data_IF_352988370151
#
_entry.id   IF_352988370151
#
_cell.length_a   1.000
_cell.length_b   1.000
_cell.length_c   1.000
_cell.angle_alpha   90.00
_cell.angle_beta   90.00
_cell.angle_gamma   90.00
#
_symmetry.space_group_name_H-M   'P 1'
#
loop_
_entity.id
_entity.type
_entity.pdbx_description
1 polymer ?
#
# COMPACT_ATOMS: atom_id res chain seq x y z
N UNK A 1 -15.68 40.08 13.59
CA UNK A 1 -16.96 38.98 13.60
C UNK A 1 -16.09 37.78 13.28
N UNK A 2 -15.50 37.52 14.29
CA UNK A 2 -14.93 35.92 14.46
C UNK A 2 -15.66 34.69 14.08
N UNK A 3 -15.68 34.11 13.53
CA UNK A 3 -16.26 33.29 13.24
C UNK A 3 -15.16 31.81 13.67
N UNK A 4 -15.30 31.65 15.00
CA UNK A 4 -14.83 30.22 15.65
C UNK A 4 -14.81 29.21 14.54
N UNK A 5 -13.36 28.59 14.09
CA UNK A 5 -12.76 27.23 13.52
C UNK A 5 -13.76 25.85 14.48
N UNK A 6 -14.97 25.68 14.34
CA UNK A 6 -15.55 24.84 14.74
C UNK A 6 -14.98 23.36 15.17
N UNK A 7 -14.04 23.17 15.72
CA UNK A 7 -13.01 21.84 15.97
C UNK A 7 -13.42 20.62 15.56
N UNK A 8 -12.50 19.78 15.29
CA UNK A 8 -12.20 18.83 14.31
C UNK A 8 -13.30 17.41 15.23
N UNK A 9 -13.93 17.20 14.29
CA UNK A 9 -15.07 16.35 14.35
C UNK A 9 -13.95 14.67 14.15
N UNK A 10 -13.89 14.22 15.67
CA UNK A 10 -13.92 12.82 15.71
C UNK A 10 -13.85 12.09 14.62
N UNK A 11 -12.45 11.19 14.26
CA UNK A 11 -11.94 10.95 13.02
C UNK A 11 -13.23 9.69 13.23
N UNK A 12 -13.60 8.64 14.44
CA UNK A 12 -14.51 8.09 14.26
C UNK A 12 -15.49 7.35 13.47
N UNK A 13 -16.34 8.58 13.23
CA UNK A 13 -17.71 8.20 12.73
C UNK A 13 -17.47 8.21 10.98
N UNK A 14 -16.89 8.89 10.57
CA UNK A 14 -16.15 8.44 9.53
C UNK A 14 -15.44 7.18 8.79
N UNK A 15 -14.56 6.65 9.41
CA UNK A 15 -13.79 5.42 9.70
C UNK A 15 -15.02 4.42 9.42
N UNK A 16 -15.81 4.51 10.47
CA UNK A 16 -17.13 3.71 10.56
C UNK A 16 -18.05 3.43 9.32
N UNK A 17 -18.11 5.06 8.59
CA UNK A 17 -19.05 5.31 7.08
C UNK A 17 -18.45 4.17 6.03
N UNK A 18 -17.05 4.34 6.36
CA UNK A 18 -15.88 4.28 5.55
C UNK A 18 -16.22 2.25 5.38
N UNK A 19 -15.88 1.55 6.46
CA UNK A 19 -16.07 0.13 6.21
C UNK A 19 -17.12 -0.17 6.35
N UNK A 20 -18.29 0.65 6.32
CA UNK A 20 -19.49 0.45 5.73
C UNK A 20 -19.90 -0.10 4.74
N UNK A 21 -19.99 1.51 3.80
CA UNK A 21 -19.21 1.24 2.23
C UNK A 21 -18.50 0.21 1.70
N UNK A 22 -17.23 0.47 2.65
CA UNK A 22 -16.59 -0.80 1.89
C UNK A 22 -17.34 -2.31 2.20
N UNK A 23 -17.19 -2.88 3.26
CA UNK A 23 -18.27 -3.84 3.27
C UNK A 23 -19.58 -4.46 1.88
N UNK A 24 -20.20 -3.34 1.51
CA UNK A 24 -21.31 -3.45 0.68
C UNK A 24 -20.75 -4.00 -0.79
N UNK A 25 -19.22 -3.82 -1.16
CA UNK A 25 -18.73 -4.32 -2.06
C UNK A 25 -18.31 -5.88 -2.66
N UNK A 26 -17.71 -6.05 -1.20
CA UNK A 26 -17.25 -7.80 -0.78
C UNK A 26 -19.30 -8.59 -0.37
N UNK A 27 -20.03 -8.02 0.08
CA UNK A 27 -21.30 -8.37 0.53
C UNK A 27 -22.07 -9.22 -0.96
N UNK A 28 -22.90 -9.91 -0.82
CA UNK A 28 -23.78 -11.02 -1.45
C UNK A 28 -24.70 -9.71 -2.53
N UNK A 29 -24.83 -8.02 -2.14
CA UNK A 29 -25.41 -7.65 -3.27
C UNK A 29 -23.93 -6.70 -4.12
N UNK A 30 -23.05 -6.62 -3.69
CA UNK A 30 -21.81 -6.48 -4.73
C UNK A 30 -21.46 -7.20 -6.08
N UNK A 31 -20.82 -6.98 -6.69
CA UNK A 31 -20.26 -7.62 -8.06
C UNK A 31 -19.66 -8.98 -8.13
N UNK A 32 -20.05 -9.92 -8.18
CA UNK A 32 -20.08 -11.06 -8.27
C UNK A 32 -19.02 -11.75 -8.40
N UNK A 33 -17.77 -10.90 -9.06
CA UNK A 33 -15.95 -11.21 -9.09
C UNK A 33 -15.09 -10.35 -8.48
N UNK A 34 -16.06 -9.60 -7.27
CA UNK A 34 -15.21 -9.13 -6.35
C UNK A 34 -14.33 -9.97 -5.55
N UNK A 35 -14.94 -11.08 -5.28
CA UNK A 35 -14.63 -11.90 -4.33
C UNK A 35 -13.24 -12.54 -4.84
N UNK A 36 -13.23 -13.30 -6.42
CA UNK A 36 -12.69 -13.94 -7.28
C UNK A 36 -11.43 -13.22 -7.21
N UNK A 37 -11.48 -11.49 -7.44
CA UNK A 37 -10.21 -10.65 -8.17
C UNK A 37 -9.80 -10.64 -6.74
N UNK A 38 -9.84 -10.66 -5.28
CA UNK A 38 -9.74 -10.14 -4.08
C UNK A 38 -8.68 -11.73 -3.97
N UNK A 39 -8.84 -13.11 -4.01
CA UNK A 39 -8.49 -14.31 -4.28
C UNK A 39 -7.33 -14.62 -5.15
N UNK A 40 -7.92 -13.92 -6.11
CA UNK A 40 -6.36 -14.12 -7.22
C UNK A 40 -5.34 -13.12 -6.81
N UNK A 41 -5.50 -12.20 -6.84
CA UNK A 41 -4.70 -10.53 -5.96
C UNK A 41 -4.05 -11.54 -4.66
N UNK A 42 -4.37 -11.93 -4.08
CA UNK A 42 -3.73 -12.90 -2.68
C UNK A 42 -2.62 -13.92 -3.56
N UNK A 43 -3.23 -14.50 -4.43
CA UNK A 43 -2.64 -15.75 -4.65
C UNK A 43 -1.49 -15.40 -5.84
N UNK A 44 -1.88 -14.15 -6.66
CA UNK A 44 -0.02 -13.41 -7.15
C UNK A 44 0.81 -13.22 -6.30
N UNK A 45 0.04 -12.13 -4.94
CA UNK A 45 1.16 -11.69 -4.03
C UNK A 45 2.14 -13.26 -3.71
N UNK A 46 0.84 -13.95 -2.95
CA UNK A 46 1.81 -15.22 -3.07
C UNK A 46 3.08 -15.44 -3.97
N UNK A 47 2.69 -15.85 -5.29
CA UNK A 47 3.40 -16.80 -6.43
C UNK A 47 4.64 -15.52 -6.77
N UNK A 48 4.42 -14.15 -6.41
CA UNK A 48 5.38 -12.93 -6.35
C UNK A 48 6.34 -13.28 -5.27
N UNK A 49 6.31 -13.36 -4.18
CA UNK A 49 7.33 -14.05 -3.18
C UNK A 49 7.85 -15.16 -3.39
N UNK A 50 7.28 -16.12 -4.26
CA UNK A 50 7.31 -17.76 -4.42
C UNK A 50 8.35 -17.90 -5.47
N UNK A 51 8.19 -16.34 -6.39
CA UNK A 51 9.60 -16.66 -7.67
C UNK A 51 10.40 -15.25 -6.76
N UNK A 52 10.38 -14.99 -6.32
CA UNK A 52 11.40 -14.20 -5.45
C UNK A 52 12.61 -14.81 -4.51
N UNK A 53 11.92 -15.45 -3.91
CA UNK A 53 12.89 -16.72 -3.40
C UNK A 53 13.04 -18.00 -4.34
N UNK A 54 12.69 -18.46 -5.30
CA UNK A 54 13.42 -19.01 -6.12
C UNK A 54 14.57 -18.08 -6.83
N UNK A 55 14.36 -16.81 -7.12
CA UNK A 55 15.56 -16.05 -7.53
C UNK A 55 16.34 -15.99 -6.59
N UNK A 56 16.09 -16.05 -5.46
CA UNK A 56 17.32 -15.96 -4.24
C UNK A 56 18.15 -17.59 -4.17
N UNK A 57 17.13 -19.04 -4.43
CA UNK A 57 18.16 -19.59 -4.29
C UNK A 57 19.12 -19.51 -5.46
N UNK A 58 18.57 -19.10 -6.69
CA UNK A 58 19.04 -19.13 -8.34
C UNK A 58 20.38 -18.23 -8.02
N UNK A 59 20.44 -17.48 -6.89
CA UNK A 59 21.87 -16.24 -6.63
C UNK A 59 22.84 -17.12 -5.93
N UNK A 60 22.47 -17.72 -5.15
CA UNK A 60 23.05 -18.78 -4.40
C UNK A 60 23.71 -19.63 -4.89
N UNK A 61 23.02 -20.44 -6.13
CA UNK A 61 23.64 -21.58 -6.50
C UNK A 61 24.21 -21.67 -7.34
N UNK A 62 23.82 -20.25 -7.94
CA UNK A 62 25.49 -19.78 -9.09
C UNK A 62 26.80 -18.85 -8.59
N UNK A 63 26.29 -18.49 -7.56
CA UNK A 63 27.40 -18.26 -6.92
C UNK A 63 28.72 -19.27 -6.27
N UNK A 64 27.67 -20.13 -6.00
CA UNK A 64 28.81 -21.62 -5.25
C UNK A 64 29.29 -22.48 -6.44
N UNK A 65 28.61 -22.38 -7.54
CA UNK A 65 28.85 -22.80 -9.03
C UNK A 65 30.05 -21.92 -9.48
N UNK A 66 30.26 -20.78 -9.66
CA UNK A 66 31.27 -19.99 -9.98
C UNK A 66 32.49 -20.09 -8.93
N UNK A 67 32.07 -20.12 -7.32
CA UNK A 67 33.45 -20.37 -6.43
C UNK A 67 33.84 -22.10 -7.13
N UNK A 68 32.91 -23.01 -7.18
CA UNK A 68 33.86 -24.54 -7.20
C UNK A 68 34.26 -24.07 -9.01
N UNK A 69 34.30 -23.32 -9.67
CA UNK A 69 35.00 -22.84 -11.08
C UNK A 69 34.18 -24.57 -11.97
N UNK A 70 33.25 -24.76 -11.65
CA UNK A 70 32.07 -25.67 -12.98
C UNK A 70 31.31 -25.13 -13.94
N UNK A 71 32.36 -25.04 -14.95
CA UNK A 71 31.83 -23.93 -15.99
C UNK A 71 30.47 -24.40 -16.75
N UNK A 72 30.22 -26.36 -16.92
CA UNK A 72 29.48 -26.96 -17.16
C UNK A 72 27.99 -25.91 -16.71
N UNK A 73 28.20 -26.55 -15.30
CA UNK A 73 27.08 -25.83 -14.41
C UNK A 73 26.20 -24.65 -14.33
N UNK A 74 27.22 -23.72 -14.43
CA UNK A 74 27.53 -22.23 -14.68
C UNK A 74 26.81 -21.95 -15.94
N UNK A 75 26.75 -22.22 -16.77
CA UNK A 75 26.11 -22.20 -18.44
C UNK A 75 24.63 -22.46 -18.54
N UNK A 76 24.42 -24.03 -17.03
CA UNK A 76 23.08 -24.58 -17.47
C UNK A 76 22.16 -23.42 -16.28
N UNK A 77 23.07 -22.85 -15.34
CA UNK A 77 22.46 -22.32 -14.36
C UNK A 77 22.09 -20.64 -14.98
N UNK A 78 23.11 -20.01 -16.13
CA UNK A 78 22.85 -18.99 -16.96
C UNK A 78 21.73 -19.05 -17.75
N UNK A 79 21.40 -20.15 -17.96
CA UNK A 79 20.41 -20.32 -19.35
C UNK A 79 19.10 -20.42 -18.37
N UNK A 80 18.82 -21.12 -17.34
CA UNK A 80 18.02 -21.08 -16.60
C UNK A 80 17.27 -19.60 -15.79
N UNK A 81 18.25 -18.88 -16.05
CA UNK A 81 18.25 -17.33 -15.31
C UNK A 81 17.21 -16.99 -16.45
N UNK A 82 16.61 -17.10 -17.52
CA UNK A 82 16.22 -16.20 -18.80
C UNK A 82 14.66 -16.87 -18.47
N UNK A 83 13.80 -17.97 -18.20
CA UNK A 83 12.92 -18.21 -17.80
C UNK A 83 12.62 -18.10 -16.36
N UNK A 84 13.22 -17.71 -15.52
CA UNK A 84 13.38 -17.51 -14.24
C UNK A 84 12.64 -15.94 -14.46
N UNK A 85 13.01 -14.95 -14.92
CA UNK A 85 13.14 -13.44 -15.11
C UNK A 85 11.96 -13.70 -15.68
N UNK A 86 11.07 -13.81 -16.87
CA UNK A 86 10.32 -14.09 -17.61
C UNK A 86 9.33 -14.32 -17.27
N UNK A 87 8.94 -15.56 -16.13
CA UNK A 87 7.77 -15.86 -15.03
C UNK A 87 8.13 -14.99 -13.79
N UNK A 88 8.79 -14.04 -13.19
CA UNK A 88 8.79 -13.06 -12.51
C UNK A 88 8.57 -11.68 -12.62
N UNK A 89 8.32 -11.83 -14.43
CA UNK A 89 8.29 -10.25 -15.28
C UNK A 89 6.73 -10.55 -15.02
N UNK A 90 6.48 -11.69 -15.61
CA UNK A 90 5.21 -12.36 -15.93
C UNK A 90 4.00 -11.75 -14.74
N UNK A 91 4.43 -12.63 -13.15
CA UNK A 91 3.48 -12.69 -12.64
C UNK A 91 3.76 -10.98 -11.60
N UNK A 92 4.60 -9.89 -11.71
CA UNK A 92 4.63 -8.79 -11.77
C UNK A 92 3.30 -8.11 -12.57
N UNK A 93 3.62 -8.27 -13.71
CA UNK A 93 2.65 -7.42 -14.70
C UNK A 93 1.24 -7.96 -14.28
N UNK A 94 1.42 -9.69 -14.18
CA UNK A 94 -0.57 -10.10 -13.81
C UNK A 94 -1.44 -9.35 -12.85
N UNK A 95 0.07 -9.09 -11.85
CA UNK A 95 -0.44 -8.99 -10.19
C UNK A 95 -1.04 -6.92 -10.20
N UNK A 96 -0.21 -6.54 -11.00
CA UNK A 96 -0.31 -5.12 -11.51
C UNK A 96 -1.40 -5.13 -12.19
N UNK A 97 -1.68 -5.80 -13.57
CA UNK A 97 -3.32 -5.82 -13.90
C UNK A 97 -4.76 -6.08 -12.96
N UNK A 98 -4.67 -7.43 -12.06
CA UNK A 98 -5.63 -7.33 -11.28
C UNK A 98 -5.56 -6.42 -10.21
N UNK A 99 -4.52 -5.66 -9.84
CA UNK A 99 -4.83 -4.87 -8.89
C UNK A 99 -5.50 -3.59 -9.69
N UNK A 100 -5.29 -3.07 -10.86
CA UNK A 100 -6.12 -2.04 -11.60
C UNK A 100 -7.26 -2.28 -11.42
N UNK A 101 -7.34 -3.84 -12.06
CA UNK A 101 -8.88 -4.20 -12.30
C UNK A 101 -9.65 -4.40 -11.06
N UNK A 102 -9.13 -4.43 -9.93
CA UNK A 102 -9.91 -4.35 -8.73
C UNK A 102 -10.55 -3.13 -8.32
N UNK A 103 -9.24 -2.13 -8.40
CA UNK A 103 -9.59 -0.45 -8.26
C UNK A 103 -10.57 -0.02 -9.35
N UNK A 104 -10.49 0.23 -10.34
CA UNK A 104 -11.32 0.25 -11.25
C UNK A 104 -12.99 -0.51 -11.17
N UNK A 105 -12.83 -1.91 -11.09
CA UNK A 105 -14.36 -2.40 -10.13
C UNK A 105 -15.30 -2.01 -9.19
N UNK A 106 -13.97 -1.47 -8.53
CA UNK A 106 -14.52 -1.25 -6.85
C UNK A 106 -14.69 0.36 -7.13
N UNK A 107 -14.04 1.65 -7.90
CA UNK A 107 -14.68 2.65 -8.30
C UNK A 107 -16.03 2.79 -8.81
N UNK A 108 -15.99 1.91 -9.78
CA UNK A 108 -17.57 2.21 -10.52
C UNK A 108 -18.66 1.71 -9.54
N UNK A 109 -18.53 0.25 -9.29
CA UNK A 109 -19.59 -0.05 -8.08
C UNK A 109 -19.76 1.36 -7.01
N UNK A 110 -18.58 2.32 -6.51
CA UNK A 110 -18.79 3.02 -5.19
C UNK A 110 -19.31 4.43 -5.96
N UNK A 111 -18.54 4.62 -7.41
CA UNK A 111 -19.37 6.14 -7.96
C UNK A 111 -20.98 5.64 -8.65
N UNK A 112 -21.47 4.49 -8.97
CA UNK A 112 -23.06 4.77 -9.17
C UNK A 112 -23.47 4.36 -7.96
N UNK A 113 -23.53 3.67 -7.00
CA UNK A 113 -24.06 3.92 -5.40
C UNK A 113 -23.62 5.01 -4.82
N UNK A 114 -22.81 5.90 -5.36
CA UNK A 114 -22.66 7.64 -4.66
C UNK A 114 -23.73 8.55 -5.62
N UNK A 115 -23.61 8.42 -6.96
CA UNK A 115 -24.30 8.65 -8.02
C UNK A 115 -25.71 8.44 -7.76
N UNK A 116 -26.74 7.32 -7.73
CA UNK A 116 -27.74 7.09 -7.45
C UNK A 116 -28.15 7.89 -5.21
N UNK A 117 -27.36 7.44 -4.67
CA UNK A 117 -27.70 8.35 -3.28
C UNK A 117 -27.74 9.93 -3.70
N UNK A 118 -27.14 10.45 -4.52
CA UNK A 118 -27.23 11.80 -4.47
C UNK A 118 -28.20 12.30 -5.59
N UNK A 119 -28.58 11.70 -6.72
CA UNK A 119 -29.65 12.02 -7.47
C UNK A 119 -31.34 11.60 -7.10
N UNK A 120 -31.06 10.84 -5.57
CA UNK A 120 -32.16 10.22 -5.28
C UNK A 120 -32.91 11.37 -4.87
N UNK A 121 -34.43 11.28 -4.31
CA UNK A 121 -35.48 12.47 -3.97
C UNK A 121 -34.95 13.57 -3.82
N UNK A 122 -34.05 14.11 -5.54
CA UNK A 122 -33.95 15.77 -5.70
C UNK A 122 -32.72 16.27 -4.54
N UNK A 123 -31.97 15.41 -3.64
CA UNK A 123 -30.45 15.99 -3.13
C UNK A 123 -30.05 16.73 -3.39
N UNK A 124 -29.90 16.22 -4.97
CA UNK A 124 -28.66 17.96 -5.84
C UNK A 124 -28.96 18.99 -5.58
N UNK A 125 -30.71 19.37 -5.56
CA UNK A 125 -31.41 20.68 -5.83
C UNK A 125 -31.15 21.18 -4.53
N UNK A 126 -31.31 20.44 -3.01
CA UNK A 126 -31.23 21.05 -1.86
C UNK A 126 -29.95 21.14 -0.94
N UNK A 127 -28.83 20.82 -2.33
CA UNK A 127 -27.44 20.78 -1.51
C UNK A 127 -27.22 22.22 -2.03
N UNK A 128 -27.53 22.08 -3.61
CA UNK A 128 -27.68 23.97 -4.44
C UNK A 128 -28.20 25.11 -3.80
N UNK A 129 -29.10 24.70 -3.63
CA UNK A 129 -30.39 25.65 -2.51
C UNK A 129 -29.33 26.02 -1.15
N UNK A 130 -28.56 25.01 -0.40
CA UNK A 130 -28.10 25.18 0.75
C UNK A 130 -27.03 25.87 0.99
N UNK A 131 -26.03 26.48 -0.45
CA UNK A 131 -25.36 27.76 -0.24
C UNK A 131 -23.99 27.46 0.53
N UNK A 132 -23.61 26.25 0.85
CA UNK A 132 -22.31 26.06 1.66
C UNK A 132 -21.24 25.88 1.09
N UNK A 133 -20.19 24.98 1.68
CA UNK A 133 -18.89 24.93 1.47
C UNK A 133 -18.79 23.97 0.32
N UNK A 134 -19.77 23.56 -0.32
CA UNK A 134 -19.79 22.03 -0.97
C UNK A 134 -20.10 22.83 -2.85
N UNK A 135 -18.96 23.39 -3.00
CA UNK A 135 -19.39 24.18 -4.41
C UNK A 135 -18.52 22.83 -5.19
N UNK A 136 -19.29 22.17 -6.20
CA UNK A 136 -18.47 20.65 -6.80
C UNK A 136 -18.47 19.91 -6.30
N UNK A 137 -19.54 19.20 -6.17
CA UNK A 137 -20.09 17.89 -5.54
C UNK A 137 -19.46 16.49 -6.06
N UNK A 138 -19.87 16.58 -7.30
CA UNK A 138 -19.09 16.55 -8.71
C UNK A 138 -17.92 15.93 -9.00
N UNK A 139 -16.67 17.01 -8.74
CA UNK A 139 -15.10 16.62 -8.81
C UNK A 139 -15.24 16.01 -7.65
N UNK A 140 -15.69 15.86 -6.06
CA UNK A 140 -15.45 15.55 -5.20
C UNK A 140 -15.98 13.93 -5.21
N UNK A 141 -16.98 13.22 -5.70
CA UNK A 141 -17.61 12.37 -5.65
C UNK A 141 -16.38 11.61 -6.55
N UNK A 142 -15.71 12.44 -7.80
CA UNK A 142 -15.01 11.85 -8.84
C UNK A 142 -13.77 11.62 -8.09
N UNK A 143 -12.83 12.56 -7.35
CA UNK A 143 -11.39 12.16 -6.81
C UNK A 143 -11.83 11.61 -5.60
N UNK A 144 -12.28 12.05 -4.58
CA UNK A 144 -12.42 11.48 -3.33
C UNK A 144 -12.70 9.92 -3.33
N UNK A 145 -13.60 9.18 -4.04
CA UNK A 145 -14.08 7.98 -4.76
C UNK A 145 -12.74 7.00 -5.26
N UNK A 146 -12.04 7.59 -6.12
CA UNK A 146 -10.72 7.51 -6.68
C UNK A 146 -9.88 7.31 -5.67
N UNK A 147 -9.29 8.25 -4.92
CA UNK A 147 -8.66 7.93 -3.58
C UNK A 147 -8.83 7.00 -2.46
N UNK A 148 -10.09 6.69 -2.13
CA UNK A 148 -11.37 5.53 -1.11
C UNK A 148 -11.21 4.35 -2.00
N UNK A 149 -10.89 4.08 -3.08
CA UNK A 149 -10.94 2.99 -3.57
C UNK A 149 -9.53 2.49 -4.34
N UNK A 150 -8.54 3.20 -4.25
CA UNK A 150 -7.18 2.95 -4.84
C UNK A 150 -6.11 2.77 -3.63
N UNK A 151 -6.64 3.84 -2.53
CA UNK A 151 -5.32 3.93 -1.55
C UNK A 151 -5.94 2.62 -0.33
N UNK A 152 -6.59 2.07 -0.05
CA UNK A 152 -6.63 0.58 0.90
C UNK A 152 -6.64 -0.57 0.10
N UNK A 153 -6.53 -0.84 -1.24
CA UNK A 153 -6.17 -1.57 -1.94
C UNK A 153 -4.60 -1.91 -2.02
N UNK A 154 -4.42 -0.88 -2.33
CA UNK A 154 -2.58 -0.33 -2.41
C UNK A 154 -1.90 -1.11 -0.82
N UNK A 155 -2.79 -0.01 0.58
CA UNK A 155 -2.14 -0.78 1.39
C UNK A 155 -2.25 -2.10 1.79
N UNK A 156 -3.55 -2.88 1.51
CA UNK A 156 -3.93 -4.43 1.36
C UNK A 156 -2.66 -5.23 1.40
N UNK A 157 -2.84 -4.62 0.01
CA UNK A 157 -1.48 -5.54 -1.11
C UNK A 157 0.07 -5.50 -0.31
N UNK A 158 0.23 -4.10 -0.09
CA UNK A 158 1.13 -3.79 0.46
C UNK A 158 1.51 -4.07 2.11
N UNK A 159 0.54 -4.16 2.79
CA UNK A 159 0.66 -5.08 4.11
C UNK A 159 0.77 -6.65 3.83
N UNK A 160 -0.19 -7.22 3.08
CA UNK A 160 -0.01 -8.43 2.89
C UNK A 160 1.41 -8.83 2.10
N UNK A 161 1.94 -8.44 1.68
CA UNK A 161 3.59 -8.93 1.04
C UNK A 161 4.54 -8.52 2.34
N UNK A 162 4.35 -7.67 2.95
CA UNK A 162 5.13 -7.06 4.14
C UNK A 162 5.01 -8.04 5.17
N UNK A 163 4.22 -8.17 5.65
CA UNK A 163 4.18 -9.51 6.52
C UNK A 163 4.78 -11.07 5.88
N UNK A 164 4.37 -11.15 4.55
CA UNK A 164 4.52 -12.76 4.46
C UNK A 164 6.12 -12.65 3.97
N UNK A 165 6.35 -11.47 3.62
CA UNK A 165 8.27 -11.18 3.05
C UNK A 165 9.20 -10.82 5.12
N UNK A 166 8.35 -10.70 5.94
CA UNK A 166 8.85 -10.27 7.21
C UNK A 166 9.03 -12.00 7.69
N UNK A 167 7.63 -12.60 8.06
CA UNK A 167 7.56 -14.17 7.84
C UNK A 167 8.70 -15.01 7.08
N UNK A 168 9.13 -14.82 6.00
CA UNK A 168 9.82 -15.76 5.13
C UNK A 168 11.19 -15.36 5.77
N UNK A 169 11.63 -13.76 5.65
CA UNK A 169 13.10 -13.61 6.28
C UNK A 169 13.22 -14.06 7.73
N UNK A 170 12.18 -13.86 8.68
CA UNK A 170 12.67 -14.46 9.76
C UNK A 170 13.21 -15.77 9.57
N UNK A 171 12.06 -16.64 9.37
CA UNK A 171 12.66 -17.97 8.61
C UNK A 171 14.04 -18.55 8.63
N UNK A 172 14.63 -17.64 7.63
CA UNK A 172 15.61 -17.54 7.03
C UNK A 172 16.80 -17.05 8.17
N UNK A 173 16.53 -16.26 8.38
CA UNK A 173 17.41 -15.57 9.38
C UNK A 173 17.74 -16.94 10.70
N UNK A 174 16.78 -17.12 11.31
CA UNK A 174 16.45 -18.33 11.97
C UNK A 174 17.25 -19.11 11.85
N UNK A 175 17.46 -19.75 10.31
CA UNK A 175 17.80 -20.98 10.15
C UNK A 175 19.30 -20.75 9.63
N UNK A 176 19.75 -19.47 9.07
CA UNK A 176 21.13 -19.16 8.65
C UNK A 176 21.94 -18.47 9.70
N UNK A 177 21.25 -17.49 10.55
CA UNK A 177 21.98 -17.05 11.69
C UNK A 177 22.57 -17.83 12.64
N UNK A 178 22.44 -19.08 13.35
CA UNK A 178 23.26 -19.83 13.73
C UNK A 178 22.71 -18.90 15.74
N UNK A 179 23.61 -19.58 16.63
CA UNK A 179 23.87 -18.83 17.71
C UNK A 179 25.38 -18.50 17.57
N UNK A 180 24.98 -17.47 18.20
CA UNK A 180 26.34 -16.28 19.12
C UNK A 180 26.32 -16.39 20.70
N UNK A 181 27.82 -16.57 20.52
CA UNK A 181 27.99 -16.83 21.96
C UNK A 181 28.94 -15.15 22.49
N UNK A 182 28.12 -14.76 23.83
CA UNK A 182 28.96 -13.23 23.89
C UNK A 182 29.54 -13.60 25.19
N UNK A 183 30.45 -13.31 25.58
CA UNK A 183 31.39 -13.08 26.54
C UNK A 183 31.41 -11.79 27.33
N UNK A 184 30.12 -11.53 28.28
CA UNK A 184 29.72 -10.40 29.30
C UNK A 184 29.70 -10.69 30.40
N UNK A 185 31.36 -9.62 30.93
CA UNK A 185 31.80 -9.70 32.14
C UNK A 185 31.99 -10.98 33.02
N UNK A 186 32.22 -11.78 32.11
CA UNK A 186 32.57 -13.47 32.63
C UNK A 186 31.25 -14.29 32.82
N UNK A 187 30.00 -13.64 32.39
CA UNK A 187 29.16 -14.62 31.89
C UNK A 187 28.53 -14.66 30.32
N UNK A 188 28.95 -16.49 29.57
CA UNK A 188 28.53 -16.60 28.17
C UNK A 188 27.57 -16.80 28.28
N UNK A 189 26.68 -15.75 27.53
CA UNK A 189 25.51 -15.59 27.11
C UNK A 189 25.48 -16.01 25.53
N UNK A 190 24.73 -17.90 25.45
CA UNK A 190 24.13 -17.65 23.79
C UNK A 190 22.76 -17.48 23.76
N UNK A 191 23.56 -16.54 22.72
CA UNK A 191 21.92 -15.44 22.43
C UNK A 191 21.53 -16.69 21.02
N UNK A 192 20.07 -17.68 20.60
CA UNK A 192 19.97 -18.07 19.17
C UNK A 192 19.27 -16.79 18.31
N UNK A 193 19.34 -17.02 16.83
CA UNK A 193 18.76 -16.73 16.28
C UNK A 193 19.10 -14.80 16.84
N UNK A 194 20.21 -14.30 16.96
CA UNK A 194 21.08 -13.11 17.04
C UNK A 194 20.99 -12.42 15.82
N UNK A 195 20.30 -12.55 14.89
CA UNK A 195 20.65 -11.87 13.73
C UNK A 195 18.73 -11.59 13.75
N UNK A 196 17.74 -12.24 13.71
CA UNK A 196 16.47 -12.10 13.94
C UNK A 196 16.55 -11.49 15.12
N UNK A 197 17.10 -11.13 16.07
CA UNK A 197 16.82 -9.74 17.18
C UNK A 197 17.42 -8.70 16.43
N UNK A 198 18.47 -8.15 16.13
CA UNK A 198 18.89 -7.81 15.20
C UNK A 198 18.51 -6.83 14.24
N UNK A 199 18.12 -7.86 13.26
CA UNK A 199 17.03 -7.33 12.76
C UNK A 199 15.73 -6.53 13.08
N UNK A 200 15.12 -7.28 13.86
CA UNK A 200 13.93 -6.81 14.56
C UNK A 200 14.32 -5.06 15.68
N UNK A 201 15.67 -5.11 15.77
CA UNK A 201 16.20 -3.65 16.65
C UNK A 201 16.19 -2.75 15.57
N UNK A 202 16.75 -3.23 14.32
CA UNK A 202 16.85 -2.61 13.32
C UNK A 202 15.34 -1.57 12.69
N UNK A 203 14.87 -2.75 12.64
CA UNK A 203 13.53 -2.66 12.06
C UNK A 203 12.93 -1.35 12.94
N UNK A 204 12.82 -1.48 14.10
CA UNK A 204 12.21 -0.79 15.45
C UNK A 204 12.72 0.67 15.09
N UNK A 205 14.25 0.69 15.33
CA UNK A 205 14.78 2.14 15.05
C UNK A 205 14.68 3.02 13.69
N UNK A 206 14.58 1.95 12.25
CA UNK A 206 13.76 2.70 11.38
C UNK A 206 13.27 3.14 11.09
N UNK A 207 11.90 2.32 11.63
CA UNK A 207 10.80 2.96 11.88
C UNK A 207 10.58 3.54 12.30
N UNK A 208 10.73 4.34 13.60
CA UNK A 208 10.99 5.15 14.30
C UNK A 208 11.29 6.46 14.04
N UNK A 209 12.45 6.48 13.35
CA UNK A 209 13.08 7.11 12.41
C UNK A 209 12.54 7.87 11.50
N UNK A 210 11.31 6.89 10.71
CA UNK A 210 10.94 7.51 9.76
C UNK A 210 9.60 8.00 9.82
N UNK A 211 9.13 7.60 11.11
CA UNK A 211 7.89 7.98 11.88
C UNK A 211 7.99 9.59 12.55
N UNK A 212 9.29 9.66 12.80
CA UNK A 212 9.52 11.30 13.27
C UNK A 212 10.18 12.10 12.11
N UNK A 213 10.71 11.26 10.75
CA UNK A 213 10.46 12.55 9.80
C UNK A 213 9.54 12.63 9.27
N UNK A 214 8.56 11.58 9.11
CA UNK A 214 7.15 11.37 8.30
C UNK A 214 5.87 12.04 9.51
N UNK A 215 6.26 12.72 10.24
CA UNK A 215 5.31 13.62 10.88
C UNK A 215 5.59 15.07 11.13
N UNK A 216 7.18 15.58 10.59
CA UNK A 216 7.48 16.87 9.90
C UNK A 216 7.15 17.25 8.40
N UNK A 217 7.27 15.80 8.16
CA UNK A 217 6.85 15.56 6.13
C UNK A 217 4.92 16.56 6.23
N UNK A 218 4.50 15.80 6.80
CA UNK A 218 3.18 15.55 7.42
C UNK A 218 2.96 17.26 7.39
N UNK A 219 3.73 17.99 8.43
CA UNK A 219 3.50 19.46 8.03
C UNK A 219 3.73 20.73 7.36
N UNK A 220 4.81 20.36 7.05
CA UNK A 220 5.30 21.31 5.62
C UNK A 220 4.43 20.62 4.35
N UNK A 221 4.04 19.59 4.21
CA UNK A 221 2.83 19.18 2.77
C UNK A 221 2.56 19.97 3.31
N UNK A 222 1.30 20.82 4.43
CA UNK A 222 -0.01 20.94 4.62
C UNK A 222 0.25 22.10 4.10
N UNK A 223 1.59 22.92 4.60
CA UNK A 223 1.91 24.25 4.58
C UNK A 223 1.95 24.55 2.99
N UNK A 224 2.39 23.90 2.05
CA UNK A 224 3.00 23.65 0.72
C UNK A 224 1.53 23.85 0.17
N UNK A 225 0.91 22.55 0.47
CA UNK A 225 -1.24 23.01 -0.19
C UNK A 225 -1.61 24.14 0.00
N UNK A 226 -1.49 24.74 1.64
CA UNK A 226 -2.33 25.77 1.72
C UNK A 226 -1.82 26.92 0.98
N UNK A 227 -0.41 27.30 0.68
CA UNK A 227 0.31 28.30 -0.28
C UNK A 227 -0.42 28.38 -1.44
N UNK A 228 -0.24 26.59 -1.76
CA UNK A 228 -0.64 26.63 -3.63
C UNK A 228 -1.96 27.00 -3.49
N UNK A 229 -3.11 26.85 -2.38
CA UNK A 229 -4.61 26.79 -2.28
C UNK A 229 -4.35 28.39 -2.94
N UNK A 230 -3.72 29.41 -2.01
CA UNK A 230 -3.83 30.65 -1.56
C UNK A 230 -3.27 31.52 -2.55
N UNK A 231 -2.39 30.79 -3.92
CA UNK A 231 -2.06 31.31 -5.38
C UNK A 231 -2.71 31.21 -6.22
N UNK A 232 -3.23 29.81 -5.98
CA UNK A 232 -4.58 29.78 -6.95
C UNK A 232 -5.85 30.67 -6.91
N UNK A 233 -6.31 31.21 -5.51
CA UNK A 233 -7.19 32.07 -5.26
C UNK A 233 -6.81 33.43 -5.88
N UNK A 234 -5.69 33.92 -5.75
CA UNK A 234 -4.73 35.06 -5.60
C UNK A 234 -4.66 35.49 -7.56
N UNK A 235 -4.24 34.37 -8.31
CA UNK A 235 -4.45 34.35 -9.88
C UNK A 235 -5.97 34.14 -10.34
N UNK A 236 -6.91 33.76 -9.39
CA UNK A 236 -8.30 33.67 -9.81
C UNK A 236 -9.50 35.26 -9.58
N UNK A 237 -8.45 35.75 -8.54
CA UNK A 237 -9.06 36.94 -8.03
C UNK A 237 -8.49 38.06 -9.03
N UNK A 238 -7.33 37.92 -9.32
CA UNK A 238 -6.47 39.07 -10.57
C UNK A 238 -6.81 39.34 -11.57
N UNK A 239 -7.58 37.56 -12.04
CA UNK A 239 -8.44 37.26 -13.91
C UNK A 239 -10.00 38.10 -13.13
N UNK A 240 -10.56 37.88 -12.96
CA UNK A 240 -11.65 38.57 -12.11
C UNK A 240 -11.61 40.07 -11.74
N UNK A 241 -10.46 40.71 -11.84
CA UNK A 241 -10.73 42.08 -11.72
C UNK A 241 -9.84 43.06 -12.86
N UNK A 242 -9.27 42.21 -13.72
CA UNK A 242 -8.88 42.48 -15.03
C UNK A 242 -9.66 42.75 -16.10
#
# INVERSE_FOLDING_TARGET
>A
MHQQVTAAETPAPAVRGFWRLARGFWARGGPPLSRMFSVALLLMVVLGLAASYGMNVWYRVIFDALQSRESGTVLSLSLLYLPLLAGSVLVSVMQLCLRMSMQRRWRAWLNQRLLDRWLRDGRCYQLDLAGGAHRNPEGRIADDARIATEAPVDLAIGLTTAVLSAATFIVVLWTVGGAVTIEIAGAVVTVPGFLVVAAAIYAVLASGTMFLIGRRLIAVSEHKNQAEAEYRYGLTRLRDNA
#
